data_IF_712725345212
#
_entry.id   IF_712725345212
#
_cell.length_a   1.000
_cell.length_b   1.000
_cell.length_c   1.000
_cell.angle_alpha   90.00
_cell.angle_beta   90.00
_cell.angle_gamma   90.00
#
_symmetry.space_group_name_H-M   'P 1'
#
loop_
_entity.id
_entity.type
_entity.pdbx_description
1 polymer ?
#
# COMPACT_ATOMS: atom_id res chain seq x y z
N UNK A 1 3.03 10.28 -23.82
CA UNK A 1 4.02 10.07 -23.50
C UNK A 1 3.29 8.81 -22.13
N UNK A 2 2.67 9.20 -21.16
CA UNK A 2 1.80 8.35 -20.01
C UNK A 2 1.06 6.86 -21.01
N UNK A 3 -0.09 7.30 -22.02
CA UNK A 3 -0.47 6.49 -22.86
C UNK A 3 0.22 5.62 -23.92
N UNK A 4 1.70 6.05 -24.27
CA UNK A 4 2.08 5.61 -25.15
C UNK A 4 2.92 4.68 -24.56
N UNK A 5 3.36 4.10 -23.61
CA UNK A 5 3.90 3.83 -21.83
C UNK A 5 2.93 2.75 -21.83
N UNK A 6 1.80 3.17 -21.45
CA UNK A 6 0.53 1.72 -21.48
C UNK A 6 0.30 1.39 -23.15
N UNK A 7 0.14 1.87 -23.87
CA UNK A 7 0.47 1.31 -25.10
C UNK A 7 1.69 -0.01 -25.19
N UNK A 8 2.44 0.49 -24.61
CA UNK A 8 3.85 -0.69 -25.21
C UNK A 8 3.49 -1.85 -23.90
N UNK A 9 3.16 -1.31 -22.91
CA UNK A 9 2.84 -2.17 -21.70
C UNK A 9 2.06 -3.72 -21.99
N UNK A 10 0.78 -2.97 -22.85
CA UNK A 10 -0.32 -3.80 -24.14
C UNK A 10 -0.05 -4.60 -24.86
N UNK A 11 0.60 -3.90 -25.87
CA UNK A 11 1.07 -4.61 -26.29
C UNK A 11 2.48 -5.88 -25.85
N UNK A 12 3.14 -5.38 -25.09
CA UNK A 12 4.49 -6.87 -24.55
C UNK A 12 3.03 -7.72 -23.56
N UNK A 13 2.11 -7.63 -23.28
CA UNK A 13 1.26 -8.32 -22.27
C UNK A 13 0.69 -9.19 -24.08
N UNK A 14 0.07 -8.50 -24.75
CA UNK A 14 -0.24 -9.29 -25.85
C UNK A 14 -1.53 -10.14 -25.63
N UNK A 15 -1.65 -11.09 -25.89
CA UNK A 15 -2.59 -12.70 -25.53
C UNK A 15 -1.86 -13.42 -24.58
N UNK A 16 -0.97 -12.66 -23.66
CA UNK A 16 -0.02 -14.02 -22.65
C UNK A 16 -1.11 -13.56 -21.62
N UNK A 17 -0.90 -14.83 -20.57
CA UNK A 17 -1.45 -14.56 -19.03
C UNK A 17 -0.28 -13.45 -18.15
N UNK A 18 -1.00 -12.75 -17.56
CA UNK A 18 -0.01 -11.82 -16.76
C UNK A 18 -0.22 -12.55 -14.81
N UNK A 19 0.10 -11.93 -14.06
CA UNK A 19 -0.41 -11.31 -12.83
C UNK A 19 -0.50 -9.66 -12.70
N UNK A 20 -1.19 -9.87 -11.57
CA UNK A 20 -1.21 -8.34 -10.61
C UNK A 20 -0.65 -7.98 -9.61
N UNK A 21 -0.31 -7.21 -9.29
CA UNK A 21 -0.05 -6.53 -7.98
C UNK A 21 -1.28 -5.70 -7.89
N UNK A 22 -1.96 -4.85 -6.49
CA UNK A 22 -2.58 -4.06 -6.14
C UNK A 22 -2.27 -3.62 -4.76
N UNK A 23 -1.79 -1.99 -4.83
CA UNK A 23 -1.39 -1.43 -3.72
C UNK A 23 -2.65 -0.12 -3.79
N UNK A 24 -3.39 0.15 -2.22
CA UNK A 24 -4.22 1.03 -2.56
C UNK A 24 -3.96 1.89 -1.02
N UNK A 25 -3.88 3.26 -1.33
CA UNK A 25 -3.15 4.03 -0.07
C UNK A 25 -4.57 5.35 0.21
N UNK A 26 -4.88 5.77 0.88
CA UNK A 26 -5.28 7.14 1.35
C UNK A 26 -4.57 8.10 2.32
N UNK A 27 -4.89 9.00 1.45
CA UNK A 27 -4.36 10.03 2.83
C UNK A 27 -5.13 10.61 3.73
N UNK A 28 -5.56 10.88 5.01
CA UNK A 28 -6.56 11.31 5.42
C UNK A 28 -7.05 12.97 5.32
N UNK A 29 -6.41 13.26 4.77
CA UNK A 29 -6.18 15.05 4.24
C UNK A 29 -6.47 15.42 2.86
N UNK A 30 -6.31 14.10 2.20
CA UNK A 30 -6.57 14.65 1.02
C UNK A 30 -6.94 13.04 0.01
N UNK A 31 -8.38 13.35 -0.44
CA UNK A 31 -9.25 12.82 -1.33
C UNK A 31 -8.61 12.84 -3.30
N UNK A 32 -8.90 11.91 -4.02
CA UNK A 32 -9.40 11.00 -3.45
C UNK A 32 -8.76 9.64 -2.83
N UNK A 33 -8.64 8.48 -2.71
CA UNK A 33 -7.76 7.27 -2.45
C UNK A 33 -6.94 6.83 -3.85
N UNK A 34 -5.96 6.39 -4.09
CA UNK A 34 -5.75 5.71 -5.18
C UNK A 34 -5.41 4.15 -5.21
N UNK A 35 -5.42 3.62 -6.35
CA UNK A 35 -5.10 2.39 -6.36
C UNK A 35 -4.31 2.38 -7.77
N UNK A 36 -2.75 1.17 -6.91
CA UNK A 36 -1.74 1.01 -8.30
C UNK A 36 -2.32 -0.32 -8.66
N UNK A 37 -2.61 -0.59 -9.94
CA UNK A 37 -2.42 -2.00 -10.64
C UNK A 37 -1.16 -1.75 -11.14
N UNK A 38 -0.05 -3.23 -10.69
CA UNK A 38 1.65 -3.34 -11.91
C UNK A 38 1.25 -4.72 -12.37
N UNK A 39 1.05 -4.74 -13.33
CA UNK A 39 1.16 -6.11 -14.14
C UNK A 39 2.79 -5.97 -14.10
N UNK A 40 2.50 -8.33 -14.48
CA UNK A 40 3.99 -8.71 -13.92
C UNK A 40 3.76 -9.71 -15.36
N UNK A 41 4.28 -9.82 -16.06
CA UNK A 41 4.95 -10.63 -17.00
C UNK A 41 6.11 -11.27 -16.96
N UNK A 42 6.36 -13.14 -17.28
CA UNK A 42 7.63 -13.50 -17.47
C UNK A 42 7.57 -14.06 -19.27
N UNK A 43 9.01 -13.35 -19.94
CA UNK A 43 9.24 -13.14 -21.65
C UNK A 43 9.77 -15.01 -21.48
N UNK A 44 10.04 -15.03 -23.11
CA UNK A 44 10.64 -16.10 -23.45
C UNK A 44 12.19 -16.63 -23.02
N UNK A 45 12.72 -15.49 -22.63
CA UNK A 45 14.06 -15.93 -21.89
C UNK A 45 13.96 -15.86 -21.02
N UNK A 46 13.11 -16.04 -19.97
CA UNK A 46 12.65 -16.04 -18.57
C UNK A 46 13.29 -14.85 -17.63
N UNK A 47 12.58 -13.60 -18.31
CA UNK A 47 12.67 -12.48 -17.67
C UNK A 47 11.61 -11.65 -17.33
N UNK A 48 11.42 -11.67 -16.04
CA UNK A 48 10.62 -11.01 -15.12
C UNK A 48 10.46 -9.28 -15.89
N UNK A 49 9.11 -9.08 -16.09
CA UNK A 49 8.70 -7.52 -16.64
C UNK A 49 7.48 -7.15 -15.41
N UNK A 50 7.66 -5.98 -14.85
CA UNK A 50 6.97 -5.71 -13.90
C UNK A 50 6.65 -4.06 -14.32
N UNK A 51 5.25 -3.63 -14.81
CA UNK A 51 5.17 -2.45 -15.30
C UNK A 51 3.47 -1.90 -14.42
N UNK A 52 3.51 -0.70 -13.92
CA UNK A 52 2.40 0.45 -13.32
C UNK A 52 1.74 0.19 -14.74
N UNK A 53 0.42 -0.11 -14.54
CA UNK A 53 -0.69 -0.50 -15.68
C UNK A 53 -1.31 0.59 -15.55
N UNK A 54 -2.08 0.73 -14.29
CA UNK A 54 -2.49 1.58 -13.69
C UNK A 54 -2.87 2.40 -12.22
N UNK A 55 -3.02 3.47 -12.04
CA UNK A 55 -3.33 3.87 -10.85
C UNK A 55 -4.62 4.47 -10.76
N UNK A 56 -5.85 4.28 -10.04
CA UNK A 56 -7.48 4.53 -10.21
C UNK A 56 -7.36 4.96 -9.10
N UNK A 57 -8.24 6.47 -9.46
CA UNK A 57 -8.96 7.29 -8.23
C UNK A 57 -9.90 6.36 -7.90
N UNK A 58 -9.94 6.23 -6.24
CA UNK A 58 -11.08 5.62 -5.97
C UNK A 58 -11.99 6.65 -4.94
N UNK A 59 -13.31 7.07 -5.55
CA UNK A 59 -14.20 8.07 -5.26
C UNK A 59 -15.36 8.35 -3.95
N UNK A 60 -15.73 7.36 -3.66
CA UNK A 60 -16.56 7.16 -2.44
C UNK A 60 -16.31 6.02 -1.42
N UNK A 61 -16.77 5.28 -1.91
CA UNK A 61 -17.23 3.76 -0.63
C UNK A 61 -16.03 2.79 -0.82
N UNK A 62 -15.00 2.97 -1.74
CA UNK A 62 -14.11 1.80 -1.81
C UNK A 62 -14.72 0.66 -2.30
N UNK A 63 -15.62 0.38 -2.25
CA UNK A 63 -16.48 -1.48 -1.78
C UNK A 63 -15.78 -2.12 -2.92
N UNK A 64 -15.53 -3.51 -2.74
CA UNK A 64 -15.25 -4.51 -3.84
C UNK A 64 -16.01 -4.37 -4.94
N UNK A 65 -16.99 -3.90 -4.91
CA UNK A 65 -17.42 -4.18 -6.40
C UNK A 65 -17.40 -2.66 -7.15
N UNK A 66 -16.91 -1.75 -6.52
CA UNK A 66 -16.38 -0.54 -7.69
C UNK A 66 -14.93 -0.71 -7.40
N UNK A 67 -13.94 -1.09 -7.13
CA UNK A 67 -12.82 -1.81 -6.90
C UNK A 67 -12.75 -2.33 -8.28
N UNK A 68 -14.00 -3.74 -8.26
CA UNK A 68 -13.70 -4.58 -9.02
C UNK A 68 -14.35 -4.22 -10.50
N UNK A 69 -15.35 -3.07 -10.75
CA UNK A 69 -15.41 -2.43 -11.59
C UNK A 69 -14.62 -1.61 -11.98
N UNK A 70 -13.57 -0.50 -11.93
CA UNK A 70 -12.52 0.25 -12.02
C UNK A 70 -11.29 -0.64 -12.53
N UNK A 71 -10.86 -1.98 -12.10
CA UNK A 71 -10.05 -2.73 -12.35
C UNK A 71 -10.28 -3.27 -13.66
N UNK A 72 -11.70 -3.77 -14.01
CA UNK A 72 -11.87 -4.38 -15.20
C UNK A 72 -12.10 -3.45 -16.52
N UNK A 73 -13.28 -2.09 -16.10
CA UNK A 73 -13.22 -1.41 -16.96
C UNK A 73 -11.65 -0.65 -17.46
N UNK A 74 -10.42 -0.84 -16.47
CA UNK A 74 -9.17 -0.19 -16.93
C UNK A 74 -8.61 -1.30 -17.93
N UNK A 75 -8.73 -2.77 -17.55
CA UNK A 75 -8.21 -3.73 -18.81
C UNK A 75 -8.73 -3.85 -20.16
N UNK A 76 -10.36 -3.76 -19.72
CA UNK A 76 -11.56 -3.70 -20.87
C UNK A 76 -11.13 -2.26 -22.26
N UNK A 77 -10.86 -1.32 -21.74
CA UNK A 77 -10.44 0.41 -22.26
C UNK A 77 -9.46 -0.40 -23.14
N UNK A 78 -8.11 -0.86 -22.33
CA UNK A 78 -6.91 -0.79 -22.76
C UNK A 78 -6.81 -2.48 -23.40
N UNK A 79 -8.36 -3.18 -23.80
CA UNK A 79 -7.55 -4.19 -24.79
C UNK A 79 -7.66 -5.68 -24.32
N UNK A 80 -7.19 -5.95 -22.94
CA UNK A 80 -7.09 -6.87 -21.98
C UNK A 80 -8.46 -7.28 -21.28
N UNK A 81 -8.06 -8.59 -21.08
CA UNK A 81 -9.25 -9.54 -20.65
C UNK A 81 -8.63 -10.16 -19.13
N UNK A 82 -10.06 -9.74 -18.48
CA UNK A 82 -9.65 -10.36 -16.76
C UNK A 82 -9.34 -11.77 -17.20
N UNK A 83 -9.53 -12.76 -17.55
CA UNK A 83 -9.21 -14.08 -17.82
C UNK A 83 -7.91 -14.19 -18.14
N UNK A 84 -7.40 -13.29 -18.78
CA UNK A 84 -5.73 -12.94 -19.04
C UNK A 84 -4.74 -13.66 -17.11
N UNK A 85 -5.65 -12.99 -15.81
CA UNK A 85 -5.37 -12.52 -15.03
C UNK A 85 -5.06 -14.18 -14.37
N UNK A 86 -3.76 -14.48 -13.98
CA UNK A 86 -3.63 -15.87 -13.35
C UNK A 86 -3.63 -15.77 -11.88
N UNK A 87 -3.11 -14.59 -11.30
CA UNK A 87 -3.02 -14.48 -9.68
C UNK A 87 -3.11 -12.53 -9.38
N UNK A 88 -3.82 -12.35 -8.44
CA UNK A 88 -3.48 -11.13 -7.67
C UNK A 88 -2.92 -11.08 -6.18
N UNK A 89 -1.89 -10.07 -6.13
CA UNK A 89 -1.39 -9.85 -4.84
C UNK A 89 -1.97 -8.82 -4.48
N UNK A 90 -2.45 -9.07 -3.21
CA UNK A 90 -3.25 -8.12 -2.43
C UNK A 90 -2.80 -7.36 -1.02
N UNK A 91 -3.31 -6.04 -0.56
CA UNK A 91 -3.37 -6.16 0.57
C UNK A 91 -4.38 -7.06 1.81
N UNK A 92 -4.66 -6.85 2.72
CA UNK A 92 -5.14 -7.94 3.83
C UNK A 92 -6.88 -7.35 3.64
N UNK A 93 -6.95 -6.26 2.99
CA UNK A 93 -8.00 -5.08 3.15
C UNK A 93 -9.28 -6.13 2.29
N UNK A 94 -10.36 -6.14 3.76
CA UNK A 94 -11.82 -6.58 2.92
C UNK A 94 -12.68 -6.35 1.72
N UNK A 95 -12.19 -5.23 1.15
CA UNK A 95 -12.78 -4.97 -0.46
C UNK A 95 -11.89 -5.12 -1.19
N UNK A 96 -10.70 -4.81 -0.93
CA UNK A 96 -10.02 -6.00 -2.24
C UNK A 96 -9.94 -7.67 -2.34
N UNK A 97 -10.23 -8.32 -0.95
CA UNK A 97 -10.93 -9.75 -0.96
C UNK A 97 -11.76 -9.73 -1.90
N UNK A 98 -13.20 -8.77 -1.71
CA UNK A 98 -14.12 -9.15 -2.04
C UNK A 98 -13.99 -8.61 -3.79
N UNK A 99 -13.68 -7.52 -4.30
CA UNK A 99 -13.09 -7.36 -5.55
C UNK A 99 -12.43 -8.61 -6.08
N UNK A 100 -11.55 -9.54 -6.07
CA UNK A 100 -10.84 -10.01 -6.39
C UNK A 100 -11.82 -11.78 -6.87
N UNK A 101 -12.47 -11.77 -5.28
CA UNK A 101 -13.84 -12.62 -5.61
C UNK A 101 -14.67 -12.36 -6.51
N UNK A 102 -14.92 -10.87 -6.80
CA UNK A 102 -16.05 -10.60 -7.71
C UNK A 102 -15.73 -10.78 -9.49
N UNK A 103 -14.29 -10.51 -9.48
CA UNK A 103 -13.31 -10.62 -10.80
C UNK A 103 -13.10 -11.77 -10.79
N UNK A 104 -13.60 -13.29 -10.36
CA UNK A 104 -13.02 -14.54 -10.42
C UNK A 104 -11.53 -14.77 -10.54
N UNK A 105 -10.67 -13.91 -9.65
CA UNK A 105 -9.61 -14.00 -9.94
C UNK A 105 -8.93 -14.80 -8.58
N UNK A 106 -8.03 -15.77 -9.01
CA UNK A 106 -6.96 -15.73 -7.80
C UNK A 106 -6.28 -14.89 -6.86
N UNK A 107 -6.39 -14.94 -5.87
CA UNK A 107 -5.41 -13.78 -4.83
C UNK A 107 -4.92 -14.01 -3.51
N UNK A 108 -4.23 -13.78 -3.51
CA UNK A 108 -2.94 -13.95 -2.41
C UNK A 108 -2.71 -12.34 -1.30
N UNK A 109 -2.33 -12.57 -0.40
CA UNK A 109 -1.89 -11.82 0.40
C UNK A 109 -0.93 -11.08 0.61
N UNK A 110 -0.56 -10.10 0.33
CA UNK A 110 1.16 -9.63 0.86
C UNK A 110 1.94 -9.52 1.35
N UNK A 111 2.68 -10.40 1.47
CA UNK A 111 3.54 -10.99 2.17
C UNK A 111 4.30 -9.86 2.99
N UNK A 112 4.34 -8.62 2.98
CA UNK A 112 5.28 -7.37 3.59
C UNK A 112 3.75 -6.83 4.56
N UNK A 113 2.50 -6.92 4.00
CA UNK A 113 1.57 -6.62 5.18
C UNK A 113 1.41 -7.49 5.85
N UNK A 114 1.61 -8.85 5.95
CA UNK A 114 1.43 -9.78 6.79
C UNK A 114 2.19 -9.75 7.71
N UNK A 115 4.22 -9.24 7.44
CA UNK A 115 5.18 -9.26 7.96
C UNK A 115 4.83 -7.75 9.40
N UNK A 116 4.27 -6.58 8.50
CA UNK A 116 3.49 -5.66 9.51
C UNK A 116 2.64 -6.24 10.32
N UNK A 117 2.11 -6.92 9.98
CA UNK A 117 0.72 -7.19 11.11
C UNK A 117 1.50 -8.06 12.01
N UNK A 118 2.14 -8.83 11.84
CA UNK A 118 2.89 -10.04 13.20
C UNK A 118 3.26 -8.87 13.48
N UNK A 119 4.02 -8.24 12.92
CA UNK A 119 5.23 -7.54 14.05
C UNK A 119 4.63 -6.38 15.24
N UNK A 120 3.50 -5.69 14.49
CA UNK A 120 2.40 -5.28 15.16
C UNK A 120 1.55 -5.98 15.96
N UNK A 121 1.07 -7.13 15.99
CA UNK A 121 0.55 -7.69 17.31
C UNK A 121 1.33 -8.31 18.30
N UNK A 122 2.59 -8.63 17.44
CA UNK A 122 3.83 -8.79 18.79
C UNK A 122 4.31 -7.89 19.72
N UNK A 123 4.08 -6.65 18.96
CA UNK A 123 4.58 -4.81 19.49
C UNK A 123 3.58 -5.41 20.86
N UNK A 124 2.40 -5.93 20.54
CA UNK A 124 0.89 -5.43 21.09
C UNK A 124 0.82 -6.68 22.59
N UNK A 125 1.35 -7.54 22.45
CA UNK A 125 1.05 -8.68 23.08
C UNK A 125 2.05 -8.00 24.50
N UNK A 126 3.16 -7.45 24.59
CA UNK A 126 4.17 -7.38 25.02
C UNK A 126 3.72 -5.95 25.84
N UNK A 127 3.16 -5.93 26.86
CA UNK A 127 2.44 -4.78 27.86
C UNK A 127 3.72 -3.76 28.39
N UNK A 128 5.06 -3.72 28.45
CA UNK A 128 5.93 -2.87 29.00
C UNK A 128 5.72 -1.99 27.38
N UNK A 129 6.21 -2.87 26.25
CA UNK A 129 6.71 -2.10 24.85
C UNK A 129 4.90 -1.62 24.32
N UNK A 130 3.74 -1.91 24.72
CA UNK A 130 2.08 -1.34 24.10
C UNK A 130 2.55 -0.11 25.01
N UNK A 131 2.78 0.16 26.21
CA UNK A 131 3.09 1.16 27.22
C UNK A 131 3.71 1.97 26.52
N UNK A 132 5.05 1.61 26.32
CA UNK A 132 6.10 2.65 25.95
C UNK A 132 5.80 3.14 24.19
N UNK A 133 5.21 2.39 23.53
CA UNK A 133 4.18 3.09 22.58
C UNK A 133 3.48 3.69 22.67
N UNK A 134 2.38 3.63 23.50
CA UNK A 134 1.48 4.67 23.72
C UNK A 134 1.97 6.22 24.41
N UNK A 135 3.21 5.62 25.04
CA UNK A 135 3.68 7.09 25.52
C UNK A 135 4.38 8.06 24.24
N UNK A 136 4.98 7.55 23.45
CA UNK A 136 5.85 7.71 22.58
C UNK A 136 4.93 8.43 21.44
N UNK A 137 3.50 7.90 21.33
CA UNK A 137 2.75 8.36 20.29
C UNK A 137 1.79 9.87 20.82
N UNK A 138 1.61 9.21 22.31
CA UNK A 138 1.13 10.92 22.91
C UNK A 138 2.15 12.18 22.54
N UNK A 139 3.53 11.76 22.82
CA UNK A 139 4.36 12.82 22.77
C UNK A 139 4.94 13.11 21.13
N UNK A 140 4.64 12.29 19.84
CA UNK A 140 4.37 12.81 18.48
C UNK A 140 3.79 13.27 17.96
N UNK A 141 2.03 12.97 18.81
CA UNK A 141 0.95 13.82 18.89
C UNK A 141 1.11 15.21 18.94
N UNK A 142 1.65 15.67 20.37
CA UNK A 142 1.94 16.56 20.62
C UNK A 142 2.82 17.87 20.23
N UNK A 143 3.95 17.07 19.70
CA UNK A 143 5.17 17.76 18.67
C UNK A 143 3.92 18.18 17.31
N UNK A 144 3.57 17.39 16.72
CA UNK A 144 2.58 17.74 15.65
C UNK A 144 1.64 18.87 16.00
N UNK A 145 1.35 19.05 16.99
CA UNK A 145 0.40 20.07 17.27
C UNK A 145 1.02 21.04 17.75
N UNK A 146 1.98 21.07 17.63
CA UNK A 146 3.29 21.88 18.35
C UNK A 146 3.58 22.88 17.60
N UNK A 147 3.83 24.33 17.69
CA UNK A 147 4.56 24.84 16.34
C UNK A 147 5.95 24.82 17.05
N UNK A 148 6.68 25.21 16.02
CA UNK A 148 8.24 24.80 16.07
C UNK A 148 9.19 25.36 17.24
N UNK A 149 8.70 26.39 17.57
CA UNK A 149 9.37 26.96 19.34
C UNK A 149 9.14 25.98 20.41
N UNK A 150 7.89 25.25 20.32
CA UNK A 150 7.77 24.51 21.51
C UNK A 150 8.29 23.44 21.34
N UNK A 151 8.29 22.84 20.56
CA UNK A 151 8.80 21.39 19.61
C UNK A 151 10.95 21.73 20.05
N UNK A 152 11.33 22.82 19.76
CA UNK A 152 12.85 23.23 20.26
C UNK A 152 12.90 23.26 21.71
N UNK A 153 12.19 23.83 22.26
CA UNK A 153 11.77 23.65 23.95
C UNK A 153 12.15 22.36 24.70
N UNK A 154 11.15 21.67 23.95
CA UNK A 154 11.05 20.30 24.49
C UNK A 154 12.36 19.51 24.37
N UNK A 155 12.88 19.38 23.11
CA UNK A 155 13.87 18.78 22.87
C UNK A 155 15.15 19.74 23.69
N UNK A 156 15.49 20.80 23.84
CA UNK A 156 16.51 21.38 24.85
C UNK A 156 16.20 20.50 26.05
N UNK A 157 15.18 20.40 26.64
CA UNK A 157 14.70 19.71 27.97
C UNK A 157 15.09 18.41 28.26
N UNK A 158 14.74 17.60 26.78
CA UNK A 158 15.21 16.23 26.84
C UNK A 158 16.83 16.11 26.59
N UNK A 159 17.35 16.58 25.73
CA UNK A 159 18.48 16.81 25.54
C UNK A 159 19.36 16.89 26.87
N UNK A 160 19.01 18.17 27.84
CA UNK A 160 19.16 18.09 29.27
C UNK A 160 19.20 16.90 30.59
N UNK A 161 17.79 16.16 29.88
CA UNK A 161 17.42 15.16 31.06
C UNK A 161 18.70 13.89 30.86
N UNK A 162 18.90 13.47 29.68
CA UNK A 162 19.17 12.43 29.06
C UNK A 162 20.91 12.64 29.17
N UNK A 163 21.55 13.67 29.40
CA UNK A 163 23.01 13.88 29.29
C UNK A 163 23.26 13.57 30.83
N UNK A 164 21.97 14.07 31.63
CA UNK A 164 22.27 13.48 33.14
C UNK A 164 22.06 12.36 33.92
N UNK A 165 21.30 11.72 32.88
CA UNK A 165 20.91 10.28 33.21
C UNK A 165 22.00 8.80 32.71
N UNK A 166 22.36 9.26 31.46
CA UNK A 166 23.16 8.66 30.62
C UNK A 166 24.45 9.63 30.40
N UNK A 167 25.42 9.70 31.27
CA UNK A 167 26.84 10.58 30.52
C UNK A 167 27.68 9.69 30.06
N UNK A 168 27.61 10.59 28.58
CA UNK A 168 28.53 9.64 27.31
C UNK A 168 29.90 9.94 28.03
N UNK A 169 30.62 8.46 27.89
CA UNK A 169 31.74 8.03 28.76
C UNK A 169 32.74 8.83 27.66
#
# INVERSE_FOLDING_TARGET
MANEIRTNIVKEIGENKFSITSDGWMKPSKFPALLSITTHTVTDDFQRRDNVFATLELLYEHTGEEIASLIEESLVKNGLNIDQIVACVRDDARNMQKSCRLLGIDSFQCSAHMYHLCVRDALQCNETISELIVKVRKWVGGTHRSNLAILLKNFKKVKGCLLKKFPLI
#
